data_IF_139965742662
#
_entry.id   IF_139965742662
#
_cell.length_a   1.000
_cell.length_b   1.000
_cell.length_c   1.000
_cell.angle_alpha   90.00
_cell.angle_beta   90.00
_cell.angle_gamma   90.00
#
_symmetry.space_group_name_H-M   'P 1'
#
loop_
_entity.id
_entity.type
_entity.pdbx_description
1 polymer ?
#
# COMPACT_ATOMS: atom_id res chain seq x y z
N UNK A 1 -2.04 -4.18 37.18
CA UNK A 1 -1.27 -4.74 38.03
C UNK A 1 -1.46 -5.63 39.43
N UNK A 2 -1.81 -4.58 40.37
CA UNK A 2 -1.92 -4.97 42.23
C UNK A 2 -3.40 -5.79 42.07
N UNK A 3 -4.26 -6.05 41.21
CA UNK A 3 -5.42 -6.73 41.74
C UNK A 3 -5.25 -7.69 41.23
N UNK A 4 -4.36 -8.54 40.09
CA UNK A 4 -4.48 -9.90 40.10
C UNK A 4 -3.29 -10.95 40.92
N UNK A 5 -2.55 -9.55 41.67
CA UNK A 5 -2.01 -10.30 42.41
C UNK A 5 -2.21 -10.40 43.86
N UNK A 6 -3.40 -9.55 44.19
CA UNK A 6 -4.03 -10.19 45.68
C UNK A 6 -4.82 -10.85 45.34
N UNK A 7 -5.41 -11.37 44.11
CA UNK A 7 -5.98 -12.32 43.52
C UNK A 7 -5.36 -14.10 43.66
N UNK A 8 -3.82 -13.71 42.73
CA UNK A 8 -3.59 -14.65 42.96
C UNK A 8 -2.82 -15.26 44.36
N UNK A 9 -2.69 -14.37 44.94
CA UNK A 9 -2.27 -14.74 46.55
C UNK A 9 -3.08 -15.07 47.47
N UNK A 10 -4.44 -15.21 47.55
CA UNK A 10 -5.47 -15.27 47.91
C UNK A 10 -5.88 -16.58 47.39
N UNK A 11 -6.00 -17.10 45.96
CA UNK A 11 -6.47 -18.51 45.32
C UNK A 11 -5.15 -19.79 45.85
N UNK A 12 -3.48 -18.79 45.88
CA UNK A 12 -2.49 -20.09 46.44
C UNK A 12 -2.60 -20.34 47.98
N UNK A 13 -3.24 -19.02 48.89
CA UNK A 13 -3.75 -20.05 50.01
C UNK A 13 -4.98 -20.78 50.15
N UNK A 14 -5.96 -20.94 49.30
CA UNK A 14 -6.88 -21.33 49.20
C UNK A 14 -6.74 -23.05 49.36
N UNK A 15 -7.76 -24.26 49.46
CA UNK A 15 -7.53 -25.48 49.69
C UNK A 15 -7.37 -26.03 48.21
N UNK A 16 -7.39 -27.11 48.14
CA UNK A 16 -7.22 -27.91 46.45
C UNK A 16 -8.26 -28.06 45.75
N UNK A 17 -9.39 -27.54 46.06
CA UNK A 17 -10.23 -26.71 45.44
C UNK A 17 -10.62 -25.53 44.15
N UNK A 18 -10.04 -24.62 45.21
CA UNK A 18 -9.91 -23.41 44.39
C UNK A 18 -8.40 -23.34 43.67
N UNK A 19 -7.59 -24.49 43.54
CA UNK A 19 -6.54 -24.09 42.95
C UNK A 19 -6.86 -24.90 41.72
N UNK A 20 -7.53 -25.90 41.75
CA UNK A 20 -8.55 -26.10 40.52
C UNK A 20 -8.92 -25.79 39.63
N UNK A 21 -10.02 -24.98 40.43
CA UNK A 21 -10.98 -24.57 39.63
C UNK A 21 -10.17 -23.42 39.16
N UNK A 22 -9.19 -22.46 39.48
CA UNK A 22 -8.51 -21.67 38.89
C UNK A 22 -7.87 -22.15 37.95
N UNK A 23 -7.36 -22.76 38.10
CA UNK A 23 -6.03 -23.68 36.75
C UNK A 23 -7.16 -23.86 36.12
N UNK A 24 -8.72 -24.47 35.81
CA UNK A 24 -9.72 -25.00 35.04
C UNK A 24 -10.19 -23.53 34.58
N UNK A 25 -10.09 -22.13 35.29
CA UNK A 25 -10.74 -21.40 34.11
C UNK A 25 -9.59 -20.82 33.36
N UNK A 26 -8.31 -21.11 33.84
CA UNK A 26 -7.24 -20.77 33.20
C UNK A 26 -6.64 -21.49 31.46
N UNK A 27 -6.72 -22.50 31.74
CA UNK A 27 -7.05 -23.68 30.66
C UNK A 27 -8.30 -23.28 29.66
N UNK A 28 -9.11 -22.74 30.13
CA UNK A 28 -10.32 -22.74 29.26
C UNK A 28 -10.61 -21.39 28.93
N UNK A 29 -9.92 -20.46 29.44
CA UNK A 29 -9.23 -18.95 28.54
C UNK A 29 -8.10 -19.47 27.56
N UNK A 30 -7.46 -20.47 28.01
CA UNK A 30 -6.40 -21.02 26.96
C UNK A 30 -6.96 -21.34 25.66
N UNK A 31 -7.90 -22.05 25.81
CA UNK A 31 -8.33 -22.84 24.92
C UNK A 31 -9.36 -22.43 24.29
N UNK A 32 -10.14 -20.89 24.63
CA UNK A 32 -10.63 -20.16 24.08
C UNK A 32 -9.78 -19.38 22.92
N UNK A 33 -8.81 -19.20 23.60
CA UNK A 33 -7.81 -18.12 23.00
C UNK A 33 -7.78 -18.89 21.70
N UNK A 34 -7.27 -20.02 21.71
CA UNK A 34 -6.54 -21.06 20.98
C UNK A 34 -7.85 -21.31 19.58
N UNK A 35 -9.31 -21.37 19.97
CA UNK A 35 -10.51 -21.35 19.30
C UNK A 35 -10.77 -20.29 18.44
N UNK A 36 -10.43 -18.89 19.31
CA UNK A 36 -11.00 -17.80 18.95
C UNK A 36 -9.35 -17.99 17.37
N UNK A 37 -9.91 -17.70 15.96
CA UNK A 37 -9.59 -18.16 15.12
C UNK A 37 -8.61 -16.23 15.18
N UNK A 38 -7.25 -16.41 15.03
CA UNK A 38 -6.41 -15.14 15.26
C UNK A 38 -6.91 -14.44 13.63
N UNK A 39 -7.43 -13.87 13.70
CA UNK A 39 -8.15 -13.02 12.92
C UNK A 39 -7.64 -12.93 11.43
N UNK A 40 -8.32 -14.07 10.82
CA UNK A 40 -7.95 -14.09 9.24
C UNK A 40 -8.53 -12.63 8.67
N UNK A 41 -7.97 -11.09 8.49
CA UNK A 41 -9.13 -10.80 8.08
C UNK A 41 -9.36 -11.49 6.27
N UNK A 42 -10.68 -11.52 6.56
CA UNK A 42 -10.99 -11.61 5.21
C UNK A 42 -10.98 -11.33 3.88
N UNK A 43 -10.76 -9.67 4.29
CA UNK A 43 -10.33 -9.08 2.77
C UNK A 43 -8.93 -8.48 2.69
N UNK A 44 -8.16 -8.54 1.80
CA UNK A 44 -7.38 -7.53 1.11
C UNK A 44 -7.82 -6.09 1.26
N UNK A 45 -6.92 -5.52 1.66
CA UNK A 45 -7.14 -4.43 2.04
C UNK A 45 -5.51 -2.87 1.65
N UNK A 46 -6.27 -1.61 0.72
CA UNK A 46 -5.47 -0.81 -0.01
C UNK A 46 -5.34 -0.09 0.95
N UNK A 47 -4.55 0.75 1.68
CA UNK A 47 -4.62 2.05 2.24
C UNK A 47 -3.38 3.31 2.16
N UNK A 48 -3.99 3.69 1.09
CA UNK A 48 -3.46 5.27 0.58
C UNK A 48 -3.32 6.13 1.89
N UNK A 49 -1.88 6.46 2.00
CA UNK A 49 -1.66 6.54 3.45
C UNK A 49 -1.75 8.35 3.10
N UNK A 50 -2.18 9.16 3.57
CA UNK A 50 -1.79 10.93 3.51
C UNK A 50 -0.61 11.35 3.83
N UNK A 51 0.58 11.23 3.35
CA UNK A 51 1.70 11.51 3.39
C UNK A 51 1.76 12.89 3.19
N UNK A 52 1.19 13.66 2.41
CA UNK A 52 1.23 15.21 2.23
C UNK A 52 1.33 14.83 0.65
N UNK A 53 2.15 15.93 0.05
CA UNK A 53 2.87 15.36 -1.35
C UNK A 53 3.62 14.38 -1.58
N UNK A 54 3.53 13.07 -2.16
CA UNK A 54 3.98 11.78 -2.49
C UNK A 54 2.88 10.74 -2.58
N UNK A 55 3.92 9.23 -2.32
CA UNK A 55 2.96 8.27 -2.35
C UNK A 55 3.47 7.63 -0.92
N UNK A 56 2.81 6.73 -0.76
CA UNK A 56 2.76 5.81 0.60
C UNK A 56 1.59 4.98 0.14
N UNK A 57 1.39 3.78 0.35
CA UNK A 57 0.18 2.96 -0.04
C UNK A 57 0.49 1.35 0.57
N UNK A 58 -0.61 0.97 1.82
CA UNK A 58 -0.14 -0.18 2.53
C UNK A 58 -1.29 -1.10 2.24
N UNK A 59 -0.83 -2.76 1.20
CA UNK A 59 -1.64 -3.69 1.08
C UNK A 59 -1.65 -4.39 1.93
N UNK A 60 -2.44 -5.14 2.55
CA UNK A 60 -2.64 -5.90 3.52
C UNK A 60 -3.58 -7.21 3.07
N UNK A 61 -2.72 -8.44 2.75
CA UNK A 61 -3.38 -9.87 2.45
C UNK A 61 -4.22 -10.20 3.37
N UNK A 62 -5.48 -10.91 2.87
CA UNK A 62 -5.95 -11.39 4.16
C UNK A 62 -5.51 -12.92 4.78
N UNK A 63 -4.49 -13.63 4.24
CA UNK A 63 -2.71 -14.20 4.95
C UNK A 63 -2.26 -13.28 5.83
N UNK A 64 -2.21 -12.02 5.82
CA UNK A 64 -1.75 -10.70 6.95
C UNK A 64 -0.36 -10.71 5.93
N UNK A 65 -0.25 -11.20 4.79
CA UNK A 65 0.36 -10.67 4.29
C UNK A 65 1.02 -8.89 4.19
N UNK A 66 1.76 -8.16 4.22
CA UNK A 66 2.16 -6.53 4.22
C UNK A 66 3.19 -6.49 2.70
N UNK A 67 2.09 -5.34 1.88
CA UNK A 67 3.08 -4.82 0.61
C UNK A 67 3.08 -3.12 1.15
N UNK A 68 4.11 -2.84 0.85
CA UNK A 68 4.08 -1.48 1.16
C UNK A 68 5.14 -0.89 -0.42
N UNK A 69 4.20 -0.06 -1.16
CA UNK A 69 4.42 0.63 -2.23
C UNK A 69 5.01 2.28 -1.83
N UNK A 70 6.38 2.32 -1.99
CA UNK A 70 6.62 3.64 -1.66
C UNK A 70 6.65 4.59 0.11
N UNK A 71 7.16 5.78 0.17
CA UNK A 71 7.52 5.66 1.67
C UNK A 71 6.56 6.77 2.13
N UNK A 72 6.54 7.87 0.96
CA UNK A 72 6.38 9.14 0.87
C UNK A 72 8.09 9.89 1.08
N UNK A 73 7.99 10.98 1.51
CA UNK A 73 9.17 12.08 0.99
C UNK A 73 9.54 11.89 2.68
N UNK A 74 11.06 12.42 2.65
CA UNK A 74 11.70 12.31 3.98
C UNK A 74 11.04 12.66 5.44
N UNK A 75 10.20 13.76 5.06
CA UNK A 75 9.69 13.73 6.40
C UNK A 75 8.81 12.91 6.90
N UNK A 76 7.93 12.33 5.74
CA UNK A 76 6.91 11.40 5.70
C UNK A 76 6.76 10.11 6.85
N UNK A 77 8.29 9.53 6.85
CA UNK A 77 8.15 8.28 7.72
C UNK A 77 8.26 8.34 9.06
N UNK A 78 7.73 9.41 9.75
CA UNK A 78 7.12 9.14 10.86
C UNK A 78 5.78 8.95 10.79
N UNK A 79 4.97 9.35 9.47
CA UNK A 79 3.47 9.26 9.57
C UNK A 79 3.19 7.87 8.65
N UNK A 80 4.21 7.53 7.70
CA UNK A 80 4.03 6.44 7.30
C UNK A 80 4.50 4.97 8.15
N UNK A 81 5.19 5.05 9.16
CA UNK A 81 5.98 4.20 10.23
C UNK A 81 4.94 4.37 11.40
N UNK A 82 4.15 5.30 11.88
CA UNK A 82 3.22 5.31 12.72
C UNK A 82 2.01 4.78 12.76
N UNK A 83 1.90 4.32 10.92
CA UNK A 83 0.32 4.32 10.39
C UNK A 83 0.26 2.65 10.54
N UNK A 84 1.69 2.11 10.02
CA UNK A 84 1.70 1.29 9.78
C UNK A 84 1.91 -0.14 11.21
N UNK A 85 2.10 0.72 12.35
CA UNK A 85 2.37 0.47 13.69
C UNK A 85 0.57 0.24 14.08
N UNK A 86 -0.21 0.74 13.70
CA UNK A 86 -1.69 1.47 14.22
C UNK A 86 -2.19 0.56 12.93
N UNK A 87 -1.95 -0.52 11.99
CA UNK A 87 -2.29 -1.66 11.36
C UNK A 87 -1.90 -2.95 11.79
N UNK A 88 -0.98 -2.96 12.75
CA UNK A 88 -0.66 -3.97 13.66
C UNK A 88 0.36 -4.76 12.70
N UNK A 89 0.87 -3.70 11.38
CA UNK A 89 2.43 -3.99 10.96
C UNK A 89 3.35 -4.50 12.07
N UNK A 90 4.25 -5.71 11.98
CA UNK A 90 5.33 -6.42 12.28
C UNK A 90 6.40 -6.46 11.03
N UNK A 91 5.96 -7.12 10.40
CA UNK A 91 6.76 -7.37 9.22
C UNK A 91 6.35 -6.75 7.64
N UNK A 92 7.51 -6.10 6.52
CA UNK A 92 6.84 -6.14 5.38
C UNK A 92 7.39 -6.80 4.77
N UNK A 93 6.83 -7.64 3.98
CA UNK A 93 6.70 -8.70 3.35
C UNK A 93 7.25 -8.28 1.87
N UNK A 94 6.90 -7.40 1.26
CA UNK A 94 7.26 -6.40 -0.01
C UNK A 94 7.78 -4.84 0.25
N UNK A 95 8.56 -4.44 -0.09
CA UNK A 95 8.44 -3.32 -0.21
C UNK A 95 8.53 -2.80 -1.95
N UNK A 96 7.21 -2.42 -2.78
CA UNK A 96 8.09 -1.71 -3.57
C UNK A 96 8.20 -0.05 -3.76
N UNK A 97 9.49 0.59 -4.63
CA UNK A 97 9.72 1.50 -5.08
C UNK A 97 9.43 1.80 -6.44
N UNK A 98 8.56 2.49 -6.14
CA UNK A 98 7.58 2.59 -7.97
C UNK A 98 9.04 3.01 -9.03
N UNK A 99 9.58 4.41 -8.30
CA UNK A 99 11.02 4.79 -8.86
C UNK A 99 11.98 5.75 -7.92
N UNK A 100 12.89 6.12 -8.34
CA UNK A 100 13.56 7.41 -6.91
C UNK A 100 13.23 8.51 -7.08
N UNK A 101 12.47 9.14 -7.09
CA UNK A 101 12.16 10.74 -6.89
C UNK A 101 11.85 10.81 -5.57
N UNK A 102 12.18 11.45 -4.35
CA UNK A 102 12.65 12.14 -3.29
C UNK A 102 11.02 11.85 -2.41
N UNK A 103 9.90 12.16 -2.93
CA UNK A 103 8.21 11.57 -2.50
C UNK A 103 7.72 10.73 -2.95
N UNK A 104 8.77 9.89 -3.00
CA UNK A 104 8.27 8.24 -3.11
C UNK A 104 8.90 7.39 -2.46
N UNK A 105 10.43 7.56 -2.45
CA UNK A 105 11.37 6.95 -1.87
C UNK A 105 12.00 7.31 -0.36
N UNK A 106 11.61 8.78 -0.26
CA UNK A 106 12.40 9.45 0.90
C UNK A 106 12.08 8.90 2.34
N UNK A 107 11.13 8.44 2.44
CA UNK A 107 10.94 7.72 3.99
C UNK A 107 11.30 6.19 3.92
N UNK A 108 11.76 5.61 2.78
CA UNK A 108 11.34 4.13 2.94
C UNK A 108 13.11 3.76 4.00
N UNK A 109 14.42 4.79 3.96
CA UNK A 109 15.19 4.48 4.78
C UNK A 109 15.25 4.21 5.79
N UNK A 110 14.25 5.07 6.70
CA UNK A 110 13.81 4.69 7.77
C UNK A 110 12.67 3.90 8.09
N UNK A 111 11.71 3.17 6.99
CA UNK A 111 11.04 2.42 7.46
C UNK A 111 11.72 0.61 7.09
N UNK A 112 13.10 1.14 6.11
CA UNK A 112 13.39 -0.45 6.49
C UNK A 112 14.14 -0.56 7.66
N UNK A 113 14.70 0.19 8.00
CA UNK A 113 15.99 0.53 9.81
C UNK A 113 14.71 0.01 10.97
N UNK A 114 13.49 0.39 11.00
CA UNK A 114 12.15 0.28 11.85
C UNK A 114 11.45 -0.78 11.86
N UNK A 115 11.39 -1.48 10.88
CA UNK A 115 10.81 -2.77 10.33
C UNK A 115 11.42 -4.17 9.78
N UNK A 116 11.31 -5.33 10.52
CA UNK A 116 11.77 -6.28 9.41
C UNK A 116 11.30 -6.31 7.67
N UNK A 117 11.98 -6.40 6.74
CA UNK A 117 11.82 -6.04 5.64
C UNK A 117 12.38 -7.58 5.14
N UNK A 118 11.32 -8.33 3.96
CA UNK A 118 11.40 -9.88 3.48
C UNK A 118 12.65 -9.22 1.99
N UNK A 119 11.22 -8.04 1.37
CA UNK A 119 11.81 -8.09 0.09
C UNK A 119 11.68 -6.70 -0.10
N UNK A 120 12.89 -6.09 -1.21
CA UNK A 120 12.57 -4.79 -1.77
C UNK A 120 12.44 -4.69 -3.39
N UNK A 121 11.95 -4.28 -4.05
CA UNK A 121 11.84 -4.33 -5.65
C UNK A 121 11.92 -2.64 -5.86
N UNK A 122 12.57 -2.57 -7.21
CA UNK A 122 12.78 -1.14 -7.58
C UNK A 122 13.36 -0.93 -9.30
N UNK A 123 12.50 -0.23 -9.74
CA UNK A 123 13.09 -0.35 -11.21
C UNK A 123 15.30 -0.53 -11.53
N UNK A 124 15.27 -0.91 -12.49
CA UNK A 124 16.69 -1.13 -12.48
C UNK A 124 17.29 0.03 -13.56
N UNK A 125 17.61 0.91 -12.45
CA UNK A 125 18.30 2.06 -12.57
C UNK A 125 18.99 3.12 -11.56
N UNK A 126 19.68 3.69 -11.56
CA UNK A 126 20.72 4.65 -10.39
C UNK A 126 20.17 5.77 -10.06
N UNK A 127 20.37 6.49 -9.15
CA UNK A 127 20.26 7.55 -9.24
C UNK A 127 21.22 8.32 -8.05
N UNK A 128 21.47 9.48 -8.25
CA UNK A 128 22.57 10.34 -7.82
C UNK A 128 21.82 11.06 -6.49
N UNK A 129 20.25 11.05 -6.49
CA UNK A 129 19.88 11.72 -5.55
C UNK A 129 20.02 10.74 -3.92
N UNK A 130 19.82 12.26 -2.49
CA UNK A 130 20.39 11.82 -1.14
C UNK A 130 19.49 10.55 -0.82
N UNK A 131 18.08 10.67 -1.16
CA UNK A 131 17.32 9.82 -1.29
C UNK A 131 17.36 8.09 -1.57
N UNK A 132 17.99 7.94 -2.68
CA UNK A 132 18.01 6.94 -3.67
C UNK A 132 19.52 6.63 -2.70
N UNK A 133 20.43 7.13 -2.47
CA UNK A 133 21.77 6.48 -1.50
C UNK A 133 21.79 6.53 -0.06
N UNK A 134 20.62 6.96 0.54
CA UNK A 134 19.79 6.42 2.00
C UNK A 134 19.12 5.22 1.49
N UNK A 135 18.69 4.75 0.71
CA UNK A 135 18.07 3.85 0.55
C UNK A 135 18.59 2.89 0.29
N UNK A 136 19.45 3.03 -1.03
CA UNK A 136 20.72 1.81 -0.79
C UNK A 136 21.61 1.45 0.43
N UNK A 137 21.67 2.54 1.06
CA UNK A 137 22.66 2.40 2.74
C UNK A 137 21.98 1.70 3.57
N UNK A 138 20.59 1.77 3.94
CA UNK A 138 20.08 0.50 4.63
C UNK A 138 19.50 -0.05 3.87
N UNK A 139 19.55 -0.61 2.67
CA UNK A 139 19.25 -2.30 2.42
C UNK A 139 20.68 -2.48 2.49
N UNK A 140 21.52 -2.09 2.40
CA UNK A 140 22.59 -2.91 2.82
C UNK A 140 23.36 -2.80 4.26
N UNK A 141 22.67 -2.04 4.77
CA UNK A 141 22.65 -1.92 6.40
C UNK A 141 22.19 -3.54 7.57
N UNK A 142 21.30 -3.79 6.23
CA UNK A 142 20.09 -4.46 7.04
C UNK A 142 20.36 -5.86 6.03
N UNK A 143 21.74 -6.00 4.95
CA UNK A 143 21.60 -7.60 4.04
C UNK A 143 20.35 -7.62 3.45
N UNK A 144 19.42 -6.34 3.14
CA UNK A 144 18.66 -6.83 2.10
C UNK A 144 19.20 -6.15 0.61
N UNK A 145 18.34 -7.68 -0.30
CA UNK A 145 19.21 -7.16 -1.89
C UNK A 145 18.07 -6.49 -2.75
N UNK A 146 18.42 -5.78 -2.86
CA UNK A 146 17.50 -4.56 -4.06
C UNK A 146 17.53 -5.59 -5.45
N UNK A 147 15.97 -5.69 -5.59
CA UNK A 147 15.65 -7.00 -6.44
C UNK A 147 14.89 -5.66 -7.64
N UNK A 148 15.01 -6.16 -9.14
CA UNK A 148 14.80 -5.42 -10.10
C UNK A 148 13.20 -6.02 -10.75
N UNK A 149 12.38 -4.96 -11.15
CA UNK A 149 11.46 -5.05 -11.66
C UNK A 149 10.85 -4.35 -13.04
N UNK A 150 10.91 -5.20 -14.34
CA UNK A 150 10.69 -5.23 -15.38
C UNK A 150 9.70 -5.62 -15.85
N UNK A 151 8.91 -4.78 -17.22
CA UNK A 151 8.11 -5.65 -17.86
C UNK A 151 7.62 -6.72 -17.98
N UNK A 152 6.41 -7.72 -17.62
CA UNK A 152 6.09 -8.79 -17.60
C UNK A 152 6.64 -9.67 -16.51
N UNK A 153 7.01 -9.26 -15.48
CA UNK A 153 7.75 -10.00 -14.06
C UNK A 153 6.43 -9.97 -13.33
N UNK A 154 6.30 -11.55 -12.91
CA UNK A 154 5.17 -12.23 -12.14
C UNK A 154 5.49 -12.55 -10.69
N UNK A 155 4.81 -11.71 -9.66
CA UNK A 155 5.12 -12.46 -8.18
C UNK A 155 4.10 -12.67 -7.59
N UNK A 156 3.63 -14.12 -7.31
CA UNK A 156 2.62 -14.97 -6.67
C UNK A 156 2.87 -14.42 -5.07
N UNK A 157 2.20 -13.25 -4.75
CA UNK A 157 1.98 -12.93 -3.73
C UNK A 157 1.47 -14.28 -2.73
N UNK A 158 0.28 -14.33 -2.49
CA UNK A 158 0.02 -15.76 -1.92
C UNK A 158 -1.17 -16.03 -2.98
N UNK A 159 -1.94 -17.35 -2.11
CA UNK A 159 -3.29 -18.12 -3.22
C UNK A 159 -4.04 -17.09 -3.74
N UNK A 160 -4.61 -16.79 -4.87
CA UNK A 160 -5.39 -15.75 -5.45
C UNK A 160 -4.99 -14.83 -5.41
N UNK A 161 -3.85 -13.74 -5.06
CA UNK A 161 -3.67 -12.87 -5.10
C UNK A 161 -1.92 -13.06 -5.85
N UNK A 162 -2.06 -12.00 -7.21
CA UNK A 162 -0.61 -12.34 -7.87
C UNK A 162 -0.29 -10.90 -8.21
N UNK A 163 0.88 -10.46 -8.82
CA UNK A 163 1.28 -9.42 -9.16
C UNK A 163 1.82 -8.95 -10.61
N UNK A 164 2.05 -8.49 -11.53
CA UNK A 164 1.89 -8.75 -13.15
C UNK A 164 2.49 -7.13 -13.09
N UNK A 165 3.85 -6.95 -13.63
CA UNK A 165 4.68 -5.75 -13.86
C UNK A 165 3.94 -5.06 -15.34
N UNK A 166 3.64 -4.01 -15.46
CA UNK A 166 3.35 -3.61 -16.58
C UNK A 166 4.44 -2.54 -17.83
N UNK A 167 4.97 -2.00 -16.82
CA UNK A 167 6.16 -1.44 -17.07
C UNK A 167 7.20 -1.13 -16.15
N UNK A 168 8.38 -0.85 -16.14
CA UNK A 168 8.77 -0.24 -17.06
C UNK A 168 9.17 -1.48 -18.44
N UNK A 169 9.69 -0.95 -19.67
CA UNK A 169 9.97 -2.19 -20.84
C UNK A 169 11.29 -1.67 -21.15
N UNK A 170 11.68 -0.02 -20.64
CA UNK A 170 12.95 0.38 -21.04
C UNK A 170 13.22 1.05 -20.09
N UNK A 171 14.59 1.66 -19.55
CA UNK A 171 14.75 2.61 -18.95
C UNK A 171 15.20 3.90 -19.89
N UNK A 172 14.21 4.49 -19.11
CA UNK A 172 14.58 6.36 -19.65
C UNK A 172 15.41 7.24 -18.34
N UNK A 173 15.52 8.49 -19.57
CA UNK A 173 16.30 9.69 -18.69
C UNK A 173 15.35 10.06 -17.64
N UNK A 174 14.07 10.28 -17.98
CA UNK A 174 13.40 11.08 -16.54
C UNK A 174 13.12 9.92 -15.87
N UNK A 175 13.03 10.17 -14.28
CA UNK A 175 12.45 9.66 -13.57
C UNK A 175 10.87 9.29 -13.34
N UNK A 176 10.41 9.96 -13.68
CA UNK A 176 8.59 9.23 -13.60
C UNK A 176 8.62 7.88 -14.78
N UNK A 177 9.55 8.13 -16.08
CA UNK A 177 9.01 7.23 -16.97
C UNK A 177 9.41 6.15 -16.49
N UNK A 178 10.20 5.62 -15.61
CA UNK A 178 10.58 4.51 -15.00
C UNK A 178 10.33 3.53 -13.88
N UNK A 179 8.62 4.31 -13.26
CA UNK A 179 8.07 3.87 -12.74
C UNK A 179 7.67 2.36 -12.99
N UNK A 180 7.55 1.73 -11.87
CA UNK A 180 7.04 0.32 -11.84
C UNK A 180 5.70 0.70 -11.88
N UNK A 181 5.17 0.31 -13.20
CA UNK A 181 3.15 -0.11 -13.04
C UNK A 181 2.95 -1.48 -13.21
N UNK A 182 1.85 -1.80 -12.10
CA UNK A 182 1.79 -3.05 -12.15
C UNK A 182 0.61 -3.27 -11.42
N UNK A 183 -0.44 -4.44 -11.94
CA UNK A 183 -1.88 -4.85 -11.69
C UNK A 183 -1.39 -5.32 -10.64
N UNK A 184 -2.20 -5.84 -9.25
CA UNK A 184 -2.24 -6.95 -8.67
C UNK A 184 -3.80 -7.60 -8.92
N UNK A 185 -3.79 -8.43 -8.68
CA UNK A 185 -5.12 -9.42 -9.29
C UNK A 185 -5.65 -10.61 -7.85
N UNK A 186 -7.09 -10.04 -7.20
CA UNK A 186 -7.49 -10.99 -5.91
C UNK A 186 -9.00 -11.57 -6.36
N UNK A 187 -8.78 -12.61 -6.72
CA UNK A 187 -10.34 -13.20 -7.88
C UNK A 187 -10.49 -12.67 -8.36
N UNK A 188 -11.55 -11.87 -8.78
CA UNK A 188 -12.10 -11.21 -9.32
C UNK A 188 -11.94 -10.11 -9.58
N UNK A 189 -10.86 -9.71 -8.80
CA UNK A 189 -10.72 -8.19 -9.00
C UNK A 189 -8.87 -7.51 -9.16
N UNK A 190 -9.23 -6.53 -9.92
CA UNK A 190 -8.17 -6.13 -10.05
C UNK A 190 -7.81 -4.65 -10.00
N UNK A 191 -6.64 -4.51 -9.62
CA UNK A 191 -6.28 -3.16 -9.23
C UNK A 191 -4.61 -2.75 -9.50
N UNK A 192 -5.05 -1.28 -10.27
CA UNK A 192 -3.86 -0.88 -10.71
C UNK A 192 -3.08 -0.02 -10.32
N UNK A 193 -1.92 -0.01 -10.18
CA UNK A 193 -1.01 1.39 -9.10
C UNK A 193 0.15 1.35 -10.16
N UNK A 194 0.34 2.96 -10.87
CA UNK A 194 0.65 3.19 -12.05
C UNK A 194 2.20 4.25 -11.22
N UNK A 195 2.30 4.41 -10.03
CA UNK A 195 3.24 5.22 -9.56
C UNK A 195 3.06 6.80 -10.41
N UNK A 196 4.24 7.34 -10.91
CA UNK A 196 4.36 8.32 -11.31
C UNK A 196 4.31 8.38 -12.97
N UNK A 197 3.99 7.06 -13.08
CA UNK A 197 4.26 6.99 -14.97
C UNK A 197 3.12 8.43 -16.16
N UNK A 198 3.68 8.42 -16.65
CA UNK A 198 3.04 9.38 -17.63
C UNK A 198 2.71 8.75 -19.14
N UNK A 199 1.67 9.84 -19.95
CA UNK A 199 1.14 9.63 -20.77
C UNK A 199 1.93 8.77 -21.90
N UNK A 200 3.27 9.06 -21.90
CA UNK A 200 4.25 7.84 -22.82
C UNK A 200 3.85 6.35 -22.32
N UNK A 201 3.81 6.15 -21.33
CA UNK A 201 4.17 4.71 -20.60
C UNK A 201 2.56 4.18 -20.29
N UNK A 202 1.39 4.71 -20.14
CA UNK A 202 0.38 4.97 -20.27
C UNK A 202 -0.43 4.22 -21.57
N UNK A 203 0.14 5.01 -23.07
CA UNK A 203 0.24 4.29 -23.77
C UNK A 203 1.03 3.14 -24.41
N UNK A 204 2.34 3.27 -23.88
CA UNK A 204 2.74 1.96 -24.40
C UNK A 204 1.78 0.41 -23.40
N UNK A 205 1.75 0.65 -22.92
CA UNK A 205 0.77 -0.26 -21.45
C UNK A 205 -0.51 -0.23 -22.21
N UNK A 206 -1.41 0.24 -22.55
CA UNK A 206 -2.76 -0.22 -23.36
C UNK A 206 -2.05 -0.55 -24.60
N UNK A 207 -1.72 -0.12 -25.17
CA UNK A 207 -1.18 -0.74 -26.71
C UNK A 207 -0.50 -2.72 -26.60
N UNK A 208 0.30 -2.92 -25.24
CA UNK A 208 0.34 -3.82 -25.11
C UNK A 208 -0.10 -4.95 -24.23
N UNK A 209 -1.55 -4.44 -23.38
CA UNK A 209 -1.89 -5.57 -22.33
C UNK A 209 -3.60 -4.84 -22.85
N UNK A 210 -4.62 -6.12 -22.50
CA UNK A 210 -5.94 -5.73 -22.39
C UNK A 210 -6.26 -5.29 -21.13
N UNK A 211 -7.05 -3.77 -20.36
CA UNK A 211 -6.72 -3.82 -19.12
C UNK A 211 -7.86 -3.33 -18.83
N UNK A 212 -9.60 -3.72 -19.54
CA UNK A 212 -10.74 -3.41 -19.50
C UNK A 212 -11.43 -3.80 -17.95
N UNK A 213 -10.62 -4.61 -17.20
CA UNK A 213 -11.33 -5.41 -15.98
C UNK A 213 -10.41 -4.53 -15.02
N UNK A 214 -10.09 -3.15 -14.69
CA UNK A 214 -9.61 -2.74 -13.72
C UNK A 214 -10.36 -2.31 -12.45
N UNK A 215 -10.58 -2.20 -11.67
CA UNK A 215 -11.69 -2.30 -10.96
C UNK A 215 -11.31 -0.85 -10.08
N UNK A 216 -9.49 -1.00 -9.48
CA UNK A 216 -9.33 0.04 -8.87
C UNK A 216 -7.96 0.75 -9.29
N UNK A 217 -7.81 1.88 -9.64
CA UNK A 217 -7.08 2.84 -9.71
C UNK A 217 -5.91 3.71 -8.98
N UNK A 218 -4.98 3.69 -8.48
CA UNK A 218 -4.19 4.68 -8.19
C UNK A 218 -3.47 5.66 -9.41
N UNK A 219 -4.25 6.46 -9.51
CA UNK A 219 -3.97 8.00 -10.18
C UNK A 219 -2.43 8.21 -10.50
N UNK A 220 -2.12 8.32 -11.73
CA UNK A 220 -1.09 8.52 -12.24
C UNK A 220 -0.16 10.22 -11.52
N UNK A 221 0.93 9.88 -10.76
CA UNK A 221 1.81 11.36 -11.13
C UNK A 221 0.89 12.12 -9.94
N UNK A 222 -0.16 11.85 -8.87
CA UNK A 222 -0.42 12.82 -7.83
C UNK A 222 -1.53 13.24 -8.78
N UNK A 223 -2.21 13.22 -9.35
CA UNK A 223 -3.07 14.01 -10.67
C UNK A 223 -2.61 14.45 -11.38
N UNK A 224 -1.36 14.72 -12.16
CA UNK A 224 -0.81 15.84 -12.85
C UNK A 224 -1.18 15.70 -14.43
N UNK A 225 -1.17 16.27 -14.89
CA UNK A 225 -1.82 16.51 -16.37
C UNK A 225 -0.49 15.81 -17.36
N UNK A 226 0.50 15.33 -16.81
CA UNK A 226 1.26 14.88 -17.88
C UNK A 226 0.61 13.17 -17.54
N UNK A 227 -0.08 12.89 -17.20
CA UNK A 227 -0.94 11.13 -16.66
C UNK A 227 -2.25 11.51 -16.71
N UNK A 228 -2.83 10.22 -16.81
CA UNK A 228 -4.07 10.22 -16.78
C UNK A 228 -5.02 10.59 -17.94
N UNK A 229 -4.49 10.21 -19.18
CA UNK A 229 -4.96 10.32 -20.52
C UNK A 229 -6.61 9.95 -20.63
N UNK A 230 -6.84 10.25 -21.27
CA UNK A 230 -8.43 9.96 -21.77
C UNK A 230 -8.55 8.71 -22.24
N UNK A 231 -7.69 8.64 -23.52
CA UNK A 231 -7.64 7.31 -24.24
C UNK A 231 -7.21 5.80 -22.75
N UNK A 232 -6.47 6.62 -21.79
CA UNK A 232 -5.67 5.33 -21.09
C UNK A 232 -7.43 4.83 -19.67
N UNK A 233 -7.96 6.09 -19.47
CA UNK A 233 -9.18 5.98 -18.75
C UNK A 233 -10.22 5.25 -19.41
N UNK A 234 -10.07 5.61 -20.92
CA UNK A 234 -11.56 4.81 -21.90
C UNK A 234 -11.14 3.49 -21.28
N UNK A 235 -10.01 2.80 -22.00
CA UNK A 235 -9.13 1.87 -22.24
C UNK A 235 -9.24 0.78 -20.25
N UNK A 236 -8.95 1.34 -19.51
CA UNK A 236 -8.74 0.59 -18.10
C UNK A 236 -9.84 0.49 -16.97
N UNK A 237 -10.89 1.85 -17.47
CA UNK A 237 -12.11 2.23 -17.75
C UNK A 237 -12.49 1.75 -15.77
N UNK A 238 -11.70 2.20 -14.66
CA UNK A 238 -11.88 1.86 -13.36
C UNK A 238 -13.31 2.26 -13.09
N UNK A 239 -13.61 1.11 -11.86
CA UNK A 239 -14.67 1.98 -10.80
C UNK A 239 -14.68 3.08 -10.19
N UNK A 240 -13.36 2.51 -9.17
CA UNK A 240 -12.77 3.59 -8.30
C UNK A 240 -11.39 4.00 -8.41
N UNK A 241 -11.08 5.32 -8.23
CA UNK A 241 -9.43 5.81 -8.42
C UNK A 241 -9.35 6.60 -7.10
N UNK A 242 -7.78 6.69 -6.42
CA UNK A 242 -7.16 7.23 -5.54
C UNK A 242 -6.87 8.08 -6.24
N UNK A 243 -6.48 9.06 -5.80
CA UNK A 243 -5.16 10.50 -5.83
C UNK A 243 -4.59 10.56 -4.57
N UNK A 244 -3.18 10.40 -4.08
CA UNK A 244 -2.55 10.75 -3.32
C UNK A 244 -1.63 11.72 -3.81
N UNK A 245 -2.02 13.12 -2.90
CA UNK A 245 -1.35 14.46 -3.05
C UNK A 245 -1.62 15.05 -1.92
N UNK A 246 -0.79 16.34 -1.91
CA UNK A 246 -0.83 16.97 -0.13
C UNK A 246 -1.94 17.88 -0.81
N UNK A 247 -2.26 18.46 0.45
CA UNK A 247 -3.44 19.59 0.63
C UNK A 247 -2.72 21.05 0.19
N UNK A 248 -3.27 22.07 -0.62
CA UNK A 248 -2.61 22.85 -1.50
C UNK A 248 -0.99 22.73 -1.44
N UNK A 249 -0.88 21.68 -2.56
CA UNK A 249 0.57 21.30 -2.61
C UNK A 249 1.25 22.38 -3.96
N UNK A 250 2.06 22.73 -3.95
CA UNK A 250 2.86 23.40 -4.88
C UNK A 250 2.80 23.41 -6.44
N UNK A 251 2.41 22.20 -6.55
CA UNK A 251 2.26 21.88 -7.85
C UNK A 251 0.84 21.69 -8.42
N UNK A 252 0.06 22.12 -7.42
CA UNK A 252 -1.53 22.36 -7.49
C UNK A 252 -2.52 20.51 -8.21
N UNK A 253 -1.54 19.82 -7.95
CA UNK A 253 -2.00 18.50 -8.13
C UNK A 253 -3.12 18.30 -6.74
N UNK A 254 -4.79 17.46 -7.64
CA UNK A 254 -4.94 16.91 -8.77
C UNK A 254 -4.82 18.46 -9.53
N UNK A 255 -4.71 18.24 -10.99
CA UNK A 255 -4.90 19.35 -12.49
C UNK A 255 -6.01 19.19 -12.67
N UNK A 256 -7.18 20.20 -12.70
CA UNK A 256 -8.20 20.10 -12.91
C UNK A 256 -8.41 19.28 -14.49
N UNK A 257 -7.47 18.89 -15.46
CA UNK A 257 -7.93 18.32 -16.63
C UNK A 257 -7.96 17.02 -15.90
N UNK A 258 -7.02 16.11 -15.17
CA UNK A 258 -7.37 14.93 -14.70
C UNK A 258 -8.68 14.38 -13.76
N UNK A 259 -8.96 15.73 -13.24
CA UNK A 259 -10.20 15.84 -12.50
C UNK A 259 -11.58 15.48 -13.50
N UNK A 260 -11.81 15.98 -14.58
CA UNK A 260 -12.24 16.47 -15.67
C UNK A 260 -11.89 14.92 -16.87
N UNK A 261 -11.61 14.42 -16.66
CA UNK A 261 -11.21 12.92 -17.31
C UNK A 261 -11.64 12.06 -16.28
N UNK A 262 -11.53 11.89 -15.49
CA UNK A 262 -12.02 10.80 -14.24
C UNK A 262 -13.23 11.16 -14.40
N UNK A 263 -14.13 12.52 -13.97
CA UNK A 263 -15.55 12.58 -13.96
C UNK A 263 -16.31 12.05 -14.83
N UNK A 264 -15.57 12.69 -16.34
CA UNK A 264 -16.14 12.21 -17.78
C UNK A 264 -16.49 10.48 -17.80
N UNK A 265 -15.45 9.82 -17.28
CA UNK A 265 -15.73 8.44 -17.59
C UNK A 265 -16.36 7.76 -16.09
N UNK A 266 -17.15 8.94 -15.53
CA UNK A 266 -17.79 8.38 -14.14
C UNK A 266 -17.00 7.74 -13.06
N UNK A 267 -16.10 7.80 -13.02
CA UNK A 267 -14.59 7.18 -11.94
C UNK A 267 -15.09 7.71 -10.52
N UNK A 268 -15.18 6.60 -9.61
CA UNK A 268 -15.35 7.46 -8.42
C UNK A 268 -14.24 7.65 -7.62
N UNK A 269 -13.57 9.40 -7.77
CA UNK A 269 -12.49 9.75 -7.50
C UNK A 269 -12.41 10.36 -5.54
N UNK A 270 -11.51 9.53 -4.91
CA UNK A 270 -11.13 9.64 -3.60
C UNK A 270 -9.89 10.56 -3.70
N UNK A 271 -9.78 11.47 -2.35
CA UNK A 271 -8.33 12.20 -2.57
C UNK A 271 -7.83 12.27 -1.46
N UNK A 272 -6.27 11.90 -1.08
CA UNK A 272 -5.91 12.03 0.34
C UNK A 272 -6.09 13.63 0.66
N UNK A 273 -5.77 14.64 0.19
CA UNK A 273 -6.04 15.83 0.30
C UNK A 273 -7.37 16.29 0.87
N UNK A 274 -7.78 15.69 0.62
CA UNK A 274 -9.43 16.00 1.13
C UNK A 274 -9.85 14.76 2.38
N UNK A 275 -9.36 13.66 2.40
CA UNK A 275 -10.34 12.79 3.46
C UNK A 275 -8.96 12.14 3.73
N UNK A 276 -7.98 13.00 4.11
CA UNK A 276 -6.71 11.81 4.75
C UNK A 276 -6.47 10.40 4.07
N UNK A 277 -6.41 9.72 5.13
CA UNK A 277 -5.75 8.09 5.06
C UNK A 277 -7.43 7.76 4.07
N UNK A 278 -7.10 6.89 3.02
CA UNK A 278 -8.46 6.26 2.29
C UNK A 278 -7.91 4.92 2.16
N UNK A 279 -9.40 4.20 2.13
CA UNK A 279 -8.80 2.57 2.64
C UNK A 279 -9.59 1.63 1.73
N UNK A 280 -9.34 1.13 0.77
CA UNK A 280 -10.24 0.37 0.42
C UNK A 280 -10.26 -0.98 0.46
N UNK A 281 -11.40 -1.67 0.78
CA UNK A 281 -11.35 -3.12 0.76
C UNK A 281 -12.03 -4.24 0.05
N UNK A 282 -11.67 -5.69 -0.54
CA UNK A 282 -12.12 -6.29 -1.25
C UNK A 282 -12.45 -7.66 -0.52
N UNK A 283 -13.39 -8.57 -0.95
CA UNK A 283 -13.30 -10.06 -0.50
C UNK A 283 -12.88 -10.56 -1.72
N UNK A 284 -12.89 -9.78 -3.00
CA UNK A 284 -12.12 -10.62 -4.25
C UNK A 284 -13.35 -10.45 -5.48
N UNK A 285 -14.36 -10.31 -4.96
CA UNK A 285 -16.04 -10.13 -5.11
C UNK A 285 -16.32 -8.72 -5.63
N UNK A 286 -15.96 -7.77 -4.47
CA UNK A 286 -16.99 -6.79 -4.16
C UNK A 286 -15.61 -5.87 -3.55
N UNK A 287 -15.33 -4.28 -3.88
CA UNK A 287 -14.48 -3.24 -3.50
C UNK A 287 -15.32 -2.37 -2.72
N UNK A 288 -15.09 -2.08 -1.50
CA UNK A 288 -15.82 -1.03 -0.75
C UNK A 288 -15.02 -0.28 -0.11
N UNK A 289 -15.15 1.08 0.92
CA UNK A 289 -14.67 1.69 1.22
C UNK A 289 -15.86 2.32 2.70
N UNK A 290 -14.63 2.91 3.67
CA UNK A 290 -15.66 3.74 4.67
C UNK A 290 -15.88 5.02 5.19
N UNK A 291 -15.06 5.83 3.96
CA UNK A 291 -15.52 7.05 3.22
C UNK A 291 -16.29 7.54 2.91
N UNK A 292 -16.91 8.28 2.82
CA UNK A 292 -18.04 9.28 2.60
C UNK A 292 -17.48 9.79 1.37
N UNK A 293 -17.70 9.60 0.10
CA UNK A 293 -17.66 10.07 -1.13
C UNK A 293 -18.60 11.24 -1.02
N UNK A 294 -19.65 11.56 -0.54
CA UNK A 294 -19.81 13.15 -1.00
C UNK A 294 -18.89 14.49 0.29
N UNK A 295 -17.94 13.79 1.11
CA UNK A 295 -16.73 14.92 1.36
C UNK A 295 -16.07 15.08 0.29
N UNK A 296 -16.17 14.41 -0.51
CA UNK A 296 -14.99 14.76 -2.01
C UNK A 296 -15.62 15.74 -2.71
N UNK A 297 -16.99 16.36 -2.50
CA UNK A 297 -17.35 17.41 -3.76
C UNK A 297 -17.38 18.36 -2.79
N UNK A 298 -16.95 18.69 -1.69
CA UNK A 298 -16.30 20.51 -1.10
C UNK A 298 -14.95 20.93 -1.83
#
# INVERSE_FOLDING_TARGET
MLPILFIYKHIMNGGNLLKKLFLTYILIIIIISLLIPSGKNNYLSIHTIDVGQGDSILIQTPNSKNILIDGGDDNSHNIVSSYLKKQNVKRIDYIIATHFDSDHIGGLDNIIDKFNVSNIYAPNYKSDTISYQNLISSCLNKNLNLQYLNEGDFINIEDNINLTVLAPSYIQEENNLNSVVFRIDYKNKSFLFTGDAEASNEMSIINSYELNDIDFLKVGHHGSSSSTTSEFIEEVSPDVAVISCGYKNQYGHPHRSTLDTLEKNNVLTYRTDILGHVVFYSDGDTIFTTKDYKLNKK
#
